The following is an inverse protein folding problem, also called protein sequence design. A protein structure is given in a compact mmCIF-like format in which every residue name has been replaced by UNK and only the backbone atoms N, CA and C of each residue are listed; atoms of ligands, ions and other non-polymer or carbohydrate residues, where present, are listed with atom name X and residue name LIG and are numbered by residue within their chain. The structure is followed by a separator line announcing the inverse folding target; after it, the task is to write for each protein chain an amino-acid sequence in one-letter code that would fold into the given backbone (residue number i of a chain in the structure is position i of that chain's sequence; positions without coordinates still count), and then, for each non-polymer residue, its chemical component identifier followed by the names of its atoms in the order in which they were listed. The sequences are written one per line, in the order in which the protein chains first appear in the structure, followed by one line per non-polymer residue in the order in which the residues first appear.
data_IF_323981068096
#
_entry.id   IF_323981068096
#
_cell.length_a   1.000
_cell.length_b   1.000
_cell.length_c   1.000
_cell.angle_alpha   90.00
_cell.angle_beta   90.00
_cell.angle_gamma   90.00
#
_symmetry.space_group_name_H-M   'P 1'
#
loop_
_entity.id
_entity.type
_entity.pdbx_description
1 polymer ?
#
# COMPACT_ATOMS: atom_id res chain seq x y z
N UNK A 1 -9.79 0.74 18.48
CA UNK A 1 -9.52 1.27 17.53
C UNK A 1 -9.60 2.23 16.40
N UNK A 2 -9.48 2.93 15.70
CA UNK A 2 -9.88 4.33 14.77
C UNK A 2 -9.31 4.37 13.76
N UNK A 3 -9.93 4.70 12.65
CA UNK A 3 -9.95 4.56 11.25
C UNK A 3 -10.50 5.38 10.68
N UNK A 4 -9.52 5.85 9.57
CA UNK A 4 -9.33 6.71 8.61
C UNK A 4 -9.93 6.03 7.06
N UNK A 5 -11.16 6.85 6.39
CA UNK A 5 -10.61 6.97 5.36
C UNK A 5 -10.57 8.39 4.49
N UNK A 6 -10.02 9.51 5.19
CA UNK A 6 -10.03 10.44 4.64
C UNK A 6 -8.32 10.56 4.01
N UNK A 7 -8.40 10.70 2.42
CA UNK A 7 -7.04 10.38 1.54
C UNK A 7 -6.19 10.89 1.97
N UNK A 8 -6.27 12.95 2.60
CA UNK A 8 -5.42 13.48 3.55
C UNK A 8 -4.93 12.78 4.77
N UNK A 9 -5.23 12.25 5.40
CA UNK A 9 -5.24 11.31 6.51
C UNK A 9 -4.73 10.42 6.42
N UNK A 10 -4.57 9.49 5.37
CA UNK A 10 -3.91 8.03 4.89
C UNK A 10 -2.55 8.91 4.00
N UNK A 11 -2.58 9.61 3.33
CA UNK A 11 -0.80 10.26 2.80
C UNK A 11 -0.57 10.68 4.06
N UNK A 12 -0.89 11.13 5.07
CA UNK A 12 -0.09 11.58 6.03
C UNK A 12 0.66 10.32 6.87
N UNK A 13 -0.36 9.54 7.04
CA UNK A 13 0.11 8.41 8.35
C UNK A 13 1.06 7.59 7.47
N UNK A 14 0.81 7.29 5.93
CA UNK A 14 1.29 5.96 5.48
C UNK A 14 2.38 6.60 4.52
N UNK A 15 2.48 7.75 4.16
CA UNK A 15 3.61 8.38 2.94
C UNK A 15 4.66 9.30 3.81
N UNK A 16 3.81 10.53 4.54
CA UNK A 16 4.38 11.80 5.01
C UNK A 16 5.09 11.41 6.16
N UNK A 17 4.41 10.98 7.27
CA UNK A 17 4.85 10.75 8.71
C UNK A 17 5.00 9.39 9.10
N UNK A 18 5.28 8.81 8.42
CA UNK A 18 4.85 7.12 9.20
C UNK A 18 5.46 6.63 9.90
N UNK A 19 6.65 7.04 10.20
CA UNK A 19 8.12 7.21 11.57
C UNK A 19 6.86 7.42 13.06
N UNK A 20 6.39 8.35 12.96
CA UNK A 20 5.69 8.64 13.64
C UNK A 20 3.94 8.04 13.95
N UNK A 21 4.02 7.04 13.04
CA UNK A 21 2.66 5.56 13.29
C UNK A 21 3.40 4.65 13.48
N UNK A 22 4.25 3.49 14.53
CA UNK A 22 4.83 2.39 14.30
C UNK A 22 3.98 1.25 14.34
N UNK A 23 4.05 0.45 13.95
CA UNK A 23 2.90 -0.34 13.68
C UNK A 23 3.36 -1.17 14.84
N UNK A 24 1.96 -1.37 15.54
CA UNK A 24 1.77 -2.27 16.68
C UNK A 24 1.74 -3.82 16.65
N UNK A 25 1.88 -4.68 18.07
CA UNK A 25 1.96 -6.17 18.00
C UNK A 25 0.84 -6.80 17.15
N UNK A 26 -0.56 -5.82 17.77
CA UNK A 26 -1.61 -6.24 17.03
C UNK A 26 -1.97 -5.81 15.64
N UNK A 27 -1.24 -5.40 14.80
CA UNK A 27 -1.23 -4.95 13.26
C UNK A 27 -0.52 -6.17 12.96
N UNK A 28 0.40 -6.27 13.66
CA UNK A 28 1.48 -7.03 12.79
C UNK A 28 0.75 -8.56 12.67
N UNK A 29 0.46 -9.00 14.00
CA UNK A 29 -0.26 -10.08 14.55
C UNK A 29 -1.39 -10.23 13.10
N UNK A 30 -2.42 -9.47 12.65
CA UNK A 30 -3.18 -9.09 11.81
C UNK A 30 -2.92 -9.76 10.21
N UNK A 31 -1.47 -8.92 10.27
CA UNK A 31 -0.74 -9.52 8.90
C UNK A 31 -0.04 -10.21 8.51
N UNK A 32 0.20 -11.41 9.60
CA UNK A 32 1.41 -12.49 10.10
C UNK A 32 1.44 -12.99 8.77
N UNK A 33 0.29 -13.15 7.95
CA UNK A 33 -0.20 -14.74 6.98
C UNK A 33 1.29 -13.25 5.72
N UNK A 34 0.89 -12.25 5.54
CA UNK A 34 2.15 -11.86 5.07
C UNK A 34 3.79 -11.59 5.54
N UNK A 35 3.76 -12.23 6.48
CA UNK A 35 5.21 -12.00 7.35
C UNK A 35 6.14 -10.90 7.36
N UNK A 36 7.18 -10.70 7.09
CA UNK A 36 7.54 -9.25 7.01
C UNK A 36 7.25 -8.20 5.54
N UNK A 37 6.72 -8.76 4.81
CA UNK A 37 6.20 -8.18 3.78
C UNK A 37 5.83 -6.61 4.18
N UNK A 38 5.49 -5.80 2.85
CA UNK A 38 5.03 -4.17 2.77
C UNK A 38 4.29 -4.10 3.81
N UNK A 39 3.64 -5.02 4.55
CA UNK A 39 2.28 -4.42 5.51
C UNK A 39 2.85 -4.57 6.68
N UNK A 40 4.10 -5.92 7.11
CA UNK A 40 4.81 -5.73 8.21
C UNK A 40 6.14 -5.09 8.29
N UNK A 41 6.30 -4.54 7.33
CA UNK A 41 7.88 -3.35 7.45
C UNK A 41 7.68 -2.58 7.62
N UNK A 42 8.54 -1.63 8.27
CA UNK A 42 9.18 -0.52 9.24
C UNK A 42 10.10 0.15 8.62
N UNK A 43 10.33 1.78 8.51
CA UNK A 43 11.32 2.57 8.54
C UNK A 43 11.36 2.24 6.45
N UNK A 44 13.11 2.42 6.53
CA UNK A 44 13.69 2.25 5.29
C UNK A 44 13.39 1.21 4.38
N UNK A 45 12.85 0.30 4.93
CA UNK A 45 12.16 -1.50 4.40
C UNK A 45 10.98 -0.78 3.75
N UNK A 46 9.90 -0.48 4.50
CA UNK A 46 8.81 0.03 4.44
C UNK A 46 8.38 0.84 3.39
N UNK A 47 9.87 2.12 3.37
CA UNK A 47 10.33 3.17 1.84
C UNK A 47 10.18 2.38 0.59
N UNK A 48 11.13 1.87 0.58
CA UNK A 48 12.01 0.97 -0.28
C UNK A 48 10.57 -0.22 -1.20
N UNK A 49 9.99 -0.82 -0.07
CA UNK A 49 8.74 -1.35 -0.72
C UNK A 49 7.53 -0.79 -1.50
N UNK A 50 7.36 0.55 -0.49
CA UNK A 50 6.52 1.58 -0.84
C UNK A 50 7.04 1.84 -2.22
N UNK A 51 8.23 2.22 -2.53
CA UNK A 51 8.41 2.77 -4.18
C UNK A 51 8.30 2.02 -4.68
N UNK A 52 8.54 0.70 -4.98
CA UNK A 52 8.99 -0.32 -5.85
C UNK A 52 7.59 -0.77 -6.03
N UNK A 53 6.56 -1.05 -5.21
CA UNK A 53 5.19 -1.42 -5.57
C UNK A 53 4.47 -0.16 -6.24
N UNK A 54 4.54 1.22 -5.79
CA UNK A 54 4.27 1.92 -6.10
C UNK A 54 4.75 2.67 -7.86
N UNK A 55 5.88 2.62 -8.20
CA UNK A 55 6.54 1.93 -9.70
C UNK A 55 6.06 0.95 -10.39
N UNK A 56 5.43 -0.29 -9.62
CA UNK A 56 5.19 -1.10 -10.13
C UNK A 56 3.77 -0.74 -11.04
N UNK A 57 2.76 -0.34 -9.82
CA UNK A 57 1.35 0.30 -9.70
C UNK A 57 1.35 1.11 -11.16
N UNK A 58 2.02 2.22 -11.27
CA UNK A 58 1.90 3.16 -11.77
C UNK A 58 2.77 3.09 -13.44
N UNK A 59 3.04 2.11 -13.67
CA UNK A 59 3.68 1.45 -14.86
C UNK A 59 2.63 0.92 -15.89
N UNK A 60 3.01 1.68 -17.60
CA UNK A 60 1.48 1.65 -18.19
C UNK A 60 1.07 0.06 -18.63
N UNK A 61 2.06 -1.05 -18.72
CA UNK A 61 1.85 -1.72 -18.74
C UNK A 61 0.68 -2.64 -17.40
N UNK A 62 1.03 -2.12 -16.17
CA UNK A 62 -0.19 -2.61 -15.20
C UNK A 62 -1.76 -1.71 -15.29
N UNK A 63 -0.98 -0.43 -16.18
CA UNK A 63 -2.53 0.58 -16.08
C UNK A 63 -3.01 -0.37 -17.12
N UNK A 64 -2.57 -1.15 -18.55
CA UNK A 64 -3.13 -1.28 -19.40
C UNK A 64 -4.26 -2.83 -18.80
N UNK A 65 -3.18 -3.36 -18.16
CA UNK A 65 -4.05 -4.86 -17.46
C UNK A 65 -5.31 -4.14 -16.52
N UNK A 66 -5.01 -3.26 -15.93
CA UNK A 66 -5.88 -3.16 -15.00
C UNK A 66 -7.47 -2.27 -16.05
N UNK A 67 -7.35 -1.71 -16.63
CA UNK A 67 -7.78 -1.52 -17.70
C UNK A 67 -8.61 -2.35 -18.89
N UNK A 68 -8.09 -3.50 -18.98
CA UNK A 68 -8.59 -4.40 -19.76
C UNK A 68 -9.49 -5.79 -18.72
N UNK A 69 -9.00 -5.37 -17.39
CA UNK A 69 -10.12 -6.39 -16.36
C UNK A 69 -11.50 -5.63 -15.65
N UNK A 70 -10.87 -4.02 -16.43
CA UNK A 70 -11.90 -3.62 -15.93
C UNK A 70 -13.47 -3.54 -16.58
N UNK A 71 -14.24 -3.09 -16.26
CA UNK A 71 -16.09 -3.21 -17.26
C UNK A 71 -15.69 -2.51 -18.38
N UNK A 72 -14.55 -1.58 -18.79
CA UNK A 72 -14.49 -1.02 -20.29
C UNK A 72 -13.82 -2.43 -20.98
N UNK A 73 -12.89 -3.05 -21.02
CA UNK A 73 -12.29 -4.31 -21.17
C UNK A 73 -13.37 -5.23 -22.37
N UNK A 74 -14.63 -5.34 -21.33
CA UNK A 74 -15.52 -6.18 -22.12
C UNK A 74 -16.61 -5.87 -23.81
N UNK A 75 -16.24 -4.45 -23.95
CA UNK A 75 -16.89 -3.77 -24.85
C UNK A 75 -15.85 -3.59 -26.18
N UNK A 76 -14.92 -4.09 -26.02
CA UNK A 76 -14.09 -4.21 -27.39
C UNK A 76 -13.56 -5.28 -27.90
#
# INVERSE_FOLDING_TARGET
MLFTTDPLDIHHILSKNFINYPKGDKFRRIFDALGDGILNSIGEIWEMNHKIIFSILKHAKFQSMVDRAGPTGLLG
#
